data_IF_515699135986
#
_entry.id   IF_515699135986
#
_cell.length_a   1.000
_cell.length_b   1.000
_cell.length_c   1.000
_cell.angle_alpha   90.00
_cell.angle_beta   90.00
_cell.angle_gamma   90.00
#
_symmetry.space_group_name_H-M   'P 1'
#
loop_
_entity.id
_entity.type
_entity.pdbx_description
1 polymer ?
#
# COMPACT_ATOMS: atom_id res chain seq x y z
N UNK A 1 -4.20 3.39 -5.21
CA UNK A 1 -4.71 2.27 -4.97
C UNK A 1 -6.18 2.38 -4.06
N UNK A 2 -7.43 2.57 -3.97
CA UNK A 2 -8.31 2.64 -2.75
C UNK A 2 -8.44 1.32 -1.95
N UNK A 3 -7.49 1.63 -0.67
CA UNK A 3 -7.69 -0.12 0.42
C UNK A 3 -8.73 0.01 1.02
N UNK A 4 -9.76 1.22 1.33
CA UNK A 4 -10.65 0.76 1.79
C UNK A 4 -11.95 0.46 1.61
N UNK A 5 -12.20 0.21 -0.31
CA UNK A 5 -12.45 -0.44 -0.42
C UNK A 5 -12.19 -2.22 -1.01
N UNK A 6 -10.99 -2.50 0.05
CA UNK A 6 -10.62 -3.67 0.64
C UNK A 6 -10.52 -4.27 1.81
N UNK A 7 -11.65 -3.27 2.38
CA UNK A 7 -11.67 -3.28 4.38
C UNK A 7 -10.61 -2.79 5.16
N UNK A 8 -9.72 -1.79 4.82
CA UNK A 8 -8.60 -2.03 5.61
C UNK A 8 -8.06 -0.53 5.81
N UNK A 9 -7.96 -0.08 6.44
CA UNK A 9 -7.30 1.61 6.96
C UNK A 9 -6.17 1.84 6.18
N UNK A 10 -5.71 2.40 5.40
CA UNK A 10 -5.22 3.24 4.62
C UNK A 10 -3.82 3.59 5.32
N UNK A 11 -3.64 3.72 6.63
CA UNK A 11 -2.63 4.03 7.66
C UNK A 11 -1.88 2.80 8.32
N UNK A 12 -3.07 1.75 8.10
CA UNK A 12 -2.24 0.48 9.00
C UNK A 12 -1.63 -0.53 7.50
N UNK A 13 -2.72 -0.42 6.75
CA UNK A 13 -2.48 -0.90 4.90
C UNK A 13 -1.00 -0.56 4.58
N UNK A 14 -0.69 0.74 4.90
CA UNK A 14 0.62 1.39 4.61
C UNK A 14 1.93 0.67 5.43
N UNK A 15 2.07 0.55 6.46
CA UNK A 15 2.35 -0.12 7.91
C UNK A 15 2.49 -1.72 7.18
N UNK A 16 1.99 -1.91 6.56
CA UNK A 16 2.03 -3.30 6.56
C UNK A 16 2.53 -3.57 5.27
N UNK A 17 2.22 -3.21 4.00
CA UNK A 17 3.35 -3.05 3.02
C UNK A 17 4.36 -3.11 3.31
N UNK A 18 4.94 -2.06 4.38
CA UNK A 18 6.53 -1.43 4.51
C UNK A 18 6.87 -2.84 5.47
N UNK A 19 6.14 -3.60 6.27
CA UNK A 19 6.87 -4.75 6.93
C UNK A 19 6.95 -5.93 5.27
N UNK A 20 6.08 -5.90 4.53
CA UNK A 20 6.00 -7.18 3.32
C UNK A 20 7.25 -6.36 2.41
N UNK A 21 8.13 -5.27 2.43
CA UNK A 21 8.91 -4.15 1.53
C UNK A 21 8.76 -3.87 0.27
N UNK A 22 7.12 -3.40 0.84
CA UNK A 22 6.98 -2.28 -0.50
C UNK A 22 6.40 -1.40 -0.13
N UNK A 23 7.54 -0.02 -0.39
CA UNK A 23 7.09 1.20 -0.09
C UNK A 23 6.05 1.91 -0.52
N UNK A 24 4.78 2.55 0.76
CA UNK A 24 3.44 2.74 0.20
C UNK A 24 3.42 4.09 1.19
N UNK A 25 2.82 4.95 0.78
CA UNK A 25 2.62 6.43 1.88
C UNK A 25 1.18 6.82 1.27
N UNK A 26 0.35 6.87 2.93
CA UNK A 26 -1.10 6.98 3.34
C UNK A 26 -1.48 8.31 2.38
N UNK A 27 -2.01 8.63 1.28
CA UNK A 27 -2.72 9.43 0.82
C UNK A 27 -3.92 10.81 1.87
N UNK A 28 -3.85 10.63 2.95
CA UNK A 28 -4.26 11.21 4.21
C UNK A 28 -3.73 12.42 3.82
N UNK A 29 -4.89 14.10 4.14
CA UNK A 29 -4.33 14.99 3.82
C UNK A 29 -4.09 15.94 2.16
N UNK A 30 -3.96 14.30 1.33
CA UNK A 30 -3.58 15.14 -0.29
C UNK A 30 -5.09 15.21 -0.79
N UNK A 31 -5.82 16.07 -1.23
CA UNK A 31 -7.27 15.71 -2.22
C UNK A 31 -8.43 15.28 -1.53
N UNK A 32 -8.52 15.64 -0.18
CA UNK A 32 -9.47 15.69 0.37
C UNK A 32 -10.15 13.92 0.41
N UNK A 33 -11.87 13.95 0.97
CA UNK A 33 -12.17 12.75 1.34
C UNK A 33 -11.98 11.23 0.14
N UNK A 34 -12.04 12.00 -1.08
CA UNK A 34 -11.30 10.58 -2.05
C UNK A 34 -10.01 10.09 -2.02
N UNK A 35 -8.94 11.29 -1.68
CA UNK A 35 -7.54 10.52 -1.82
C UNK A 35 -7.40 10.38 -0.14
N UNK A 36 -7.78 10.37 0.96
CA UNK A 36 -8.04 9.69 2.34
C UNK A 36 -8.07 8.41 2.40
N UNK A 37 -9.04 7.84 1.18
CA UNK A 37 -8.80 6.23 0.91
C UNK A 37 -7.98 5.19 0.48
N UNK A 38 -7.09 5.94 -0.14
CA UNK A 38 -5.99 5.58 -0.90
C UNK A 38 -4.47 5.51 -0.28
N UNK A 39 -3.91 4.16 -0.75
CA UNK A 39 -2.21 4.60 -0.72
C UNK A 39 -1.35 4.97 -2.03
N UNK A 40 -0.34 5.12 -2.45
CA UNK A 40 0.55 5.76 -3.01
C UNK A 40 1.63 4.84 -3.04
N UNK A 41 2.28 4.12 -3.99
CA UNK A 41 3.37 3.02 -4.30
C UNK A 41 4.29 4.05 -4.88
N UNK A 42 5.30 3.79 -3.96
CA UNK A 42 6.96 4.49 -4.27
C UNK A 42 7.82 3.32 -4.73
N UNK A 43 7.61 3.44 -6.07
CA UNK A 43 8.55 2.72 -7.00
C UNK A 43 9.50 3.46 -7.84
N UNK A 44 9.85 4.35 -7.87
CA UNK A 44 10.32 5.04 -9.00
C UNK A 44 12.42 4.52 -8.97
N UNK A 45 12.72 3.77 -8.14
CA UNK A 45 13.98 3.20 -7.74
C UNK A 45 14.20 1.94 -7.31
N UNK A 46 12.85 1.28 -7.92
CA UNK A 46 12.49 0.02 -7.37
C UNK A 46 13.51 -0.67 -9.06
N UNK A 47 14.19 -2.58 -9.04
CA UNK A 47 13.78 -2.63 -10.04
C UNK A 47 13.45 -3.88 -10.83
N UNK A 48 12.90 -3.73 -12.13
CA UNK A 48 12.06 -5.28 -12.75
C UNK A 48 11.64 -5.80 -11.91
N UNK A 49 12.60 -6.86 -11.10
CA UNK A 49 12.39 -7.91 -10.08
C UNK A 49 11.81 -8.14 -9.20
N UNK A 50 12.19 -6.57 -8.65
CA UNK A 50 11.30 -6.60 -6.98
C UNK A 50 9.54 -5.88 -7.32
N UNK A 51 9.63 -5.66 -8.58
CA UNK A 51 8.02 -5.12 -8.96
C UNK A 51 7.48 -6.46 -9.57
N UNK A 52 7.93 -7.42 -9.79
CA UNK A 52 7.81 -8.48 -9.99
C UNK A 52 6.88 -9.17 -9.38
N UNK A 53 7.76 -9.05 -7.57
CA UNK A 53 7.13 -9.84 -6.44
C UNK A 53 5.95 -8.83 -5.88
N UNK A 54 5.72 -7.43 -6.80
CA UNK A 54 4.44 -6.34 -5.30
C UNK A 54 3.33 -7.49 -5.45
N UNK A 55 2.63 -8.24 -6.72
CA UNK A 55 1.34 -8.69 -6.04
C UNK A 55 1.21 -9.35 -5.08
N UNK A 56 2.34 -10.35 -4.97
CA UNK A 56 2.31 -11.52 -4.23
C UNK A 56 2.82 -10.36 -2.49
N UNK A 57 3.77 -9.78 -2.58
CA UNK A 57 3.41 -9.22 -0.80
C UNK A 57 2.76 -7.90 -0.78
N UNK A 58 1.65 -7.81 -1.92
CA UNK A 58 0.27 -6.61 -1.34
C UNK A 58 -0.61 -7.86 -1.03
N UNK A 59 -0.61 -9.51 -1.70
CA UNK A 59 -1.61 -9.90 -0.62
C UNK A 59 -1.06 -10.46 0.43
N UNK A 60 0.06 -10.74 0.34
CA UNK A 60 0.82 -11.37 1.97
C UNK A 60 0.10 -10.10 2.94
N UNK A 61 0.54 -8.79 3.13
CA UNK A 61 0.01 -7.59 3.57
C UNK A 61 -1.34 -7.34 4.14
N UNK A 62 -2.33 -7.61 2.90
CA UNK A 62 -3.82 -8.02 3.23
C UNK A 62 -3.80 -9.11 3.77
N UNK A 63 -3.79 -10.17 4.17
CA UNK A 63 -3.90 -11.38 4.97
C UNK A 63 -3.09 -11.21 6.17
N UNK A 64 -2.23 -10.42 6.28
CA UNK A 64 -1.50 -9.81 7.69
C UNK A 64 -2.45 -9.01 8.77
N UNK A 65 -3.38 -10.01 9.63
CA UNK A 65 -4.06 -9.40 10.71
C UNK A 65 -3.02 -9.04 11.99
N UNK A 66 -2.55 -7.98 11.82
CA UNK A 66 -1.42 -7.54 12.80
C UNK A 66 -2.44 -6.84 14.10
#
# INVERSE_FOLDING_TARGET
MDVTALGVDPRDFSRRLLAHKVAATPMTGWGGDVAARHVRLVFNNEPVERLRLLGDRVRAALDDVS
#
